data_IF_912474084036
#
_entry.id   IF_912474084036
#
_cell.length_a   1.000
_cell.length_b   1.000
_cell.length_c   1.000
_cell.angle_alpha   90.00
_cell.angle_beta   90.00
_cell.angle_gamma   90.00
#
_symmetry.space_group_name_H-M   'P 1'
#
loop_
_entity.id
_entity.type
_entity.pdbx_description
1 polymer ?
#
# COMPACT_ATOMS: atom_id res chain seq x y z
N UNK A 1 -23.31 28.46 -32.48
CA UNK A 1 -22.21 28.28 -31.22
C UNK A 1 -22.17 26.53 -31.40
N UNK A 2 -20.76 26.61 -31.99
CA UNK A 2 -20.36 25.24 -32.92
C UNK A 2 -19.44 24.58 -31.63
N UNK A 3 -19.97 23.51 -30.78
CA UNK A 3 -19.30 22.58 -29.66
C UNK A 3 -17.86 22.90 -29.35
N UNK A 4 -18.06 23.63 -28.57
CA UNK A 4 -16.94 23.46 -27.45
C UNK A 4 -16.46 22.87 -26.68
N UNK A 5 -17.23 22.21 -26.13
CA UNK A 5 -17.86 21.06 -25.58
C UNK A 5 -17.04 19.46 -25.89
N UNK A 6 -16.31 19.68 -26.70
CA UNK A 6 -15.60 17.63 -26.77
C UNK A 6 -14.28 18.43 -26.77
N UNK A 7 -13.77 19.86 -27.35
CA UNK A 7 -12.37 20.00 -27.22
C UNK A 7 -11.93 20.44 -25.66
N UNK A 8 -12.84 21.22 -24.66
CA UNK A 8 -12.61 21.29 -23.78
C UNK A 8 -12.72 19.82 -23.01
N UNK A 9 -13.54 18.49 -23.34
CA UNK A 9 -13.48 17.77 -22.39
C UNK A 9 -11.98 16.56 -23.05
N UNK A 10 -10.97 16.82 -24.51
CA UNK A 10 -10.40 16.35 -24.63
C UNK A 10 -8.96 17.01 -23.89
N UNK A 11 -9.30 18.40 -23.88
CA UNK A 11 -7.95 18.97 -23.03
C UNK A 11 -8.06 18.50 -21.82
N UNK A 12 -9.28 18.81 -21.19
CA UNK A 12 -9.71 17.88 -19.56
C UNK A 12 -8.87 17.01 -19.28
N UNK A 13 -8.83 15.55 -20.48
CA UNK A 13 -8.63 14.46 -20.37
C UNK A 13 -6.95 14.50 -20.63
N UNK A 14 -6.22 15.41 -21.32
CA UNK A 14 -5.13 15.35 -21.24
C UNK A 14 -4.36 15.63 -19.97
N UNK A 15 -5.06 16.59 -19.77
CA UNK A 15 -5.01 17.29 -18.11
C UNK A 15 -4.61 16.65 -17.57
N UNK A 16 -5.60 15.66 -16.97
CA UNK A 16 -6.21 14.44 -15.98
C UNK A 16 -4.58 13.47 -15.76
N UNK A 17 -4.07 13.19 -17.51
CA UNK A 17 -3.12 12.19 -17.58
C UNK A 17 -2.12 12.82 -17.07
N UNK A 18 -1.85 14.03 -17.45
CA UNK A 18 -0.11 14.49 -16.89
C UNK A 18 -0.83 15.07 -15.09
N UNK A 19 -1.55 15.09 -14.61
CA UNK A 19 -1.67 15.64 -12.98
C UNK A 19 -1.54 14.09 -12.46
N UNK A 20 -2.25 13.23 -13.30
CA UNK A 20 -1.60 11.64 -13.32
C UNK A 20 -0.30 10.82 -12.91
N UNK A 21 0.31 11.72 -13.43
CA UNK A 21 1.95 11.59 -14.11
C UNK A 21 2.68 11.73 -13.17
N UNK A 22 2.22 13.21 -12.34
CA UNK A 22 2.81 14.35 -11.84
C UNK A 22 2.67 13.60 -10.18
N UNK A 23 1.43 13.06 -9.95
CA UNK A 23 0.82 12.60 -8.69
C UNK A 23 1.73 12.08 -8.26
N UNK A 24 2.41 10.73 -8.93
CA UNK A 24 3.53 9.67 -8.57
C UNK A 24 4.42 10.25 -8.30
N UNK A 25 4.92 11.76 -8.69
CA UNK A 25 6.35 12.70 -8.70
C UNK A 25 5.82 13.43 -7.38
N UNK A 26 4.78 13.85 -7.08
CA UNK A 26 4.96 14.72 -6.06
C UNK A 26 4.25 13.62 -4.45
N UNK A 27 3.84 12.73 -4.42
CA UNK A 27 3.79 12.18 -3.40
C UNK A 27 4.45 10.17 -3.66
N UNK A 28 5.82 10.67 -3.20
CA UNK A 28 6.21 9.51 -3.04
C UNK A 28 5.58 8.23 -2.67
N UNK A 29 6.00 7.23 -3.14
CA UNK A 29 5.09 6.02 -1.96
C UNK A 29 6.31 6.04 -0.55
N UNK A 30 7.47 6.74 -0.45
CA UNK A 30 8.46 6.68 0.54
C UNK A 30 7.92 7.95 1.56
N UNK A 31 6.98 8.99 1.38
CA UNK A 31 6.93 9.74 1.98
C UNK A 31 6.29 9.91 3.60
N UNK A 32 5.76 8.45 3.92
CA UNK A 32 5.20 7.82 4.98
C UNK A 32 5.94 6.78 5.73
N UNK A 33 6.93 6.17 4.92
CA UNK A 33 8.38 5.07 5.24
C UNK A 33 9.40 5.58 5.80
N UNK A 34 9.40 5.74 6.93
CA UNK A 34 10.52 5.99 7.51
C UNK A 34 11.63 5.17 7.45
N UNK A 35 13.15 4.93 7.53
CA UNK A 35 14.03 3.94 7.89
C UNK A 35 13.98 3.34 8.99
N UNK A 36 13.33 4.26 10.12
CA UNK A 36 13.42 4.02 11.45
C UNK A 36 12.29 3.11 11.36
N UNK A 37 11.34 3.36 10.48
CA UNK A 37 9.95 2.11 10.98
C UNK A 37 10.64 0.66 9.98
N UNK A 38 11.28 0.68 8.92
CA UNK A 38 11.82 -0.35 8.08
C UNK A 38 12.88 -1.08 9.02
N UNK A 39 13.27 -0.51 10.01
CA UNK A 39 14.43 -1.23 11.00
C UNK A 39 13.77 -1.83 11.78
N UNK A 40 12.37 -0.96 12.48
CA UNK A 40 11.55 -1.57 13.48
C UNK A 40 10.81 -2.98 12.96
N UNK A 41 10.90 -3.02 11.64
CA UNK A 41 10.16 -4.14 11.26
C UNK A 41 10.61 -5.10 10.81
N UNK A 42 12.13 -4.55 10.50
CA UNK A 42 13.29 -6.27 10.37
C UNK A 42 13.23 -6.75 12.06
N UNK A 43 13.50 -5.85 12.70
CA UNK A 43 13.79 -6.04 14.42
C UNK A 43 12.59 -7.30 15.00
N UNK A 44 11.53 -6.21 14.61
CA UNK A 44 9.79 -6.96 15.25
C UNK A 44 9.91 -8.67 14.27
N UNK A 45 10.20 -8.73 12.80
CA UNK A 45 10.47 -10.45 12.26
C UNK A 45 11.51 -10.94 13.05
N UNK A 46 12.83 -10.32 13.29
CA UNK A 46 13.74 -10.84 13.56
C UNK A 46 13.56 -11.49 15.06
N UNK A 47 12.50 -10.69 15.80
CA UNK A 47 12.09 -11.14 17.74
C UNK A 47 11.08 -12.61 17.24
N UNK A 48 10.27 -12.32 15.95
CA UNK A 48 8.96 -13.01 16.33
C UNK A 48 9.59 -14.55 15.74
N UNK A 49 10.91 -14.39 14.97
CA UNK A 49 10.95 -15.92 14.41
C UNK A 49 11.89 -16.62 15.92
N UNK A 50 12.86 -15.75 16.59
CA UNK A 50 13.43 -16.43 17.69
C UNK A 50 12.40 -16.72 18.95
N UNK A 51 11.15 -16.06 18.97
CA UNK A 51 10.27 -16.44 19.89
C UNK A 51 9.52 -17.45 19.59
N UNK A 52 8.90 -17.50 18.37
CA UNK A 52 8.72 -19.20 17.53
C UNK A 52 9.78 -20.35 17.96
N UNK A 53 10.56 -20.06 17.55
CA UNK A 53 11.74 -21.29 18.02
C UNK A 53 11.91 -21.54 19.68
N UNK A 54 11.95 -20.46 20.38
CA UNK A 54 11.73 -20.66 22.07
C UNK A 54 10.31 -20.85 22.64
N UNK A 55 9.09 -20.88 21.86
CA UNK A 55 8.40 -21.44 21.90
C UNK A 55 8.23 -23.07 21.37
N UNK A 56 8.62 -23.37 20.47
CA UNK A 56 8.92 -24.43 19.80
C UNK A 56 9.47 -25.46 20.98
N UNK A 57 10.43 -24.69 21.49
CA UNK A 57 11.85 -25.44 22.41
C UNK A 57 10.82 -25.66 23.86
N UNK A 58 10.21 -25.03 24.68
CA UNK A 58 9.40 -24.80 25.28
C UNK A 58 8.39 -25.96 25.45
N UNK A 59 7.47 -26.13 24.34
CA UNK A 59 6.60 -26.77 24.04
C UNK A 59 7.07 -28.54 24.32
N UNK A 60 8.10 -28.34 23.35
CA UNK A 60 9.06 -29.88 22.89
C UNK A 60 9.97 -30.42 24.54
N UNK A 61 10.40 -29.22 25.51
CA UNK A 61 10.30 -29.69 26.81
C UNK A 61 10.15 -29.27 27.88
N UNK A 62 8.61 -29.45 28.11
CA UNK A 62 7.79 -28.86 29.18
C UNK A 62 8.96 -28.86 30.59
N UNK A 63 9.98 -28.07 30.82
CA UNK A 63 10.18 -28.28 31.71
C UNK A 63 9.32 -27.75 32.93
N UNK A 64 9.52 -28.90 34.57
CA UNK A 64 8.89 -28.71 35.12
C UNK A 64 9.43 -28.02 36.45
N UNK A 65 10.31 -27.42 36.57
CA UNK A 65 11.04 -26.59 37.29
C UNK A 65 11.97 -24.91 36.26
N UNK A 66 10.78 -24.00 36.45
CA UNK A 66 11.59 -22.96 36.42
C UNK A 66 12.24 -22.24 35.17
N UNK A 67 11.80 -22.93 34.12
CA UNK A 67 12.08 -22.16 32.82
C UNK A 67 10.84 -21.21 32.31
N UNK A 68 11.59 -20.14 31.65
CA UNK A 68 10.20 -19.45 31.25
C UNK A 68 8.54 -19.78 30.65
N UNK A 69 7.51 -19.89 31.19
CA UNK A 69 6.66 -20.36 31.06
C UNK A 69 6.28 -20.53 29.66
N UNK A 70 5.96 -21.76 28.86
CA UNK A 70 5.65 -21.56 27.77
C UNK A 70 4.54 -21.00 27.23
N UNK A 71 3.25 -20.63 27.99
CA UNK A 71 2.21 -19.76 27.76
C UNK A 71 2.88 -18.05 28.28
N UNK A 72 3.69 -18.12 28.84
CA UNK A 72 4.36 -15.90 28.78
C UNK A 72 4.95 -16.11 27.22
N UNK A 73 5.73 -17.27 26.81
CA UNK A 73 6.68 -16.85 25.88
C UNK A 73 5.82 -17.11 24.69
N UNK A 74 4.60 -17.56 24.68
CA UNK A 74 3.22 -17.83 23.48
C UNK A 74 2.68 -16.52 23.58
N UNK A 75 2.44 -15.17 24.93
CA UNK A 75 2.14 -14.61 25.19
C UNK A 75 2.68 -13.26 24.51
N UNK A 76 4.14 -13.46 24.47
CA UNK A 76 4.69 -12.40 24.19
C UNK A 76 5.01 -12.52 22.48
N UNK A 77 4.77 -13.76 22.30
CA UNK A 77 4.81 -13.92 20.91
C UNK A 77 3.58 -13.50 19.92
N UNK A 78 2.52 -13.88 20.52
CA UNK A 78 0.97 -13.09 20.44
C UNK A 78 1.12 -11.46 19.93
N UNK A 79 1.91 -11.19 21.39
CA UNK A 79 2.21 -9.49 21.28
C UNK A 79 2.66 -8.66 19.77
N UNK A 80 3.83 -9.82 20.05
CA UNK A 80 5.03 -8.99 18.75
C UNK A 80 4.21 -9.63 17.25
N UNK A 81 3.53 -10.88 16.87
CA UNK A 81 2.94 -10.87 16.02
C UNK A 81 1.90 -9.57 15.41
N UNK A 82 1.01 -9.38 16.57
CA UNK A 82 0.23 -8.17 16.07
C UNK A 82 0.58 -6.98 15.85
N UNK A 83 1.37 -6.31 16.88
CA UNK A 83 2.30 -5.38 16.15
C UNK A 83 3.14 -5.71 14.80
N UNK A 84 3.93 -6.79 14.16
CA UNK A 84 3.88 -6.93 12.99
C UNK A 84 2.82 -6.94 11.96
N UNK A 85 1.76 -7.35 12.61
CA UNK A 85 0.53 -7.58 11.32
C UNK A 85 0.43 -5.94 11.56
N UNK A 86 -0.47 -5.15 12.35
CA UNK A 86 -0.05 -3.96 12.09
C UNK A 86 0.63 -2.81 11.67
N UNK A 87 2.06 -2.75 11.67
CA UNK A 87 2.89 -2.35 10.88
C UNK A 87 3.23 -3.10 8.89
N UNK A 88 2.78 -4.29 9.15
CA UNK A 88 2.85 -5.06 7.94
C UNK A 88 0.99 -4.45 7.08
N UNK A 89 0.00 -4.21 7.74
CA UNK A 89 -0.64 -3.88 6.83
C UNK A 89 -0.94 -2.14 6.98
N UNK A 90 0.08 -1.79 7.58
CA UNK A 90 0.54 -0.04 7.49
C UNK A 90 1.20 0.20 6.23
N UNK A 91 2.06 -0.69 5.69
CA UNK A 91 3.01 -0.48 4.87
C UNK A 91 2.90 -0.59 3.68
N UNK A 92 1.61 -1.75 3.85
CA UNK A 92 0.49 -2.22 2.16
C UNK A 92 -0.73 -1.21 1.88
N UNK A 93 -0.73 -0.62 2.92
CA UNK A 93 -1.80 0.04 2.77
C UNK A 93 -1.32 1.70 2.35
N UNK A 94 0.26 1.91 2.74
CA UNK A 94 0.68 2.95 2.00
C UNK A 94 1.29 2.96 0.81
N UNK A 95 2.16 1.80 0.66
CA UNK A 95 2.41 0.91 -0.76
C UNK A 95 1.05 1.21 -2.14
N UNK A 96 0.17 0.44 -1.08
CA UNK A 96 -0.94 0.49 -2.38
C UNK A 96 -1.87 1.56 -2.60
N UNK A 97 -1.93 2.61 -1.78
CA UNK A 97 -2.68 3.99 -1.76
C UNK A 97 -2.13 4.70 -3.42
N UNK A 98 -0.99 5.05 -3.11
CA UNK A 98 -0.83 6.05 -4.44
C UNK A 98 -0.70 4.86 -5.87
N UNK A 99 -0.22 3.57 -5.64
CA UNK A 99 -0.71 3.06 -7.21
C UNK A 99 -2.31 2.83 -7.50
N UNK A 100 -2.81 2.89 -6.06
CA UNK A 100 -4.22 2.81 -6.86
C UNK A 100 -4.93 3.70 -7.21
N UNK A 101 -4.57 5.36 -6.26
CA UNK A 101 -5.05 6.09 -6.92
C UNK A 101 -4.66 6.82 -8.25
N UNK A 102 -3.52 6.80 -8.29
CA UNK A 102 -2.77 7.06 -9.75
C UNK A 102 -3.05 6.21 -10.94
N UNK A 103 -3.57 4.64 -10.90
CA UNK A 103 -4.28 4.09 -12.07
C UNK A 103 -6.02 4.38 -12.08
N UNK A 104 -6.29 4.74 -10.90
CA UNK A 104 -7.75 5.22 -11.27
C UNK A 104 -7.61 6.38 -11.36
N UNK A 105 -6.92 7.41 -11.72
CA UNK A 105 -6.68 8.80 -12.33
C UNK A 105 -6.61 8.34 -13.89
N UNK A 106 -5.32 7.45 -14.07
CA UNK A 106 -4.92 7.19 -15.41
C UNK A 106 -6.33 6.67 -16.04
N UNK A 107 -6.77 5.54 -15.86
CA UNK A 107 -8.20 4.90 -16.31
C UNK A 107 -9.20 5.97 -16.89
N UNK A 108 -9.85 7.04 -15.72
CA UNK A 108 -10.85 7.74 -15.70
C UNK A 108 -10.06 8.71 -16.76
N UNK A 109 -8.59 9.28 -17.25
CA UNK A 109 -8.08 10.03 -18.02
C UNK A 109 -8.26 9.63 -19.21
N UNK A 110 -7.72 7.77 -19.57
CA UNK A 110 -8.15 7.50 -20.77
C UNK A 110 -9.35 7.54 -21.17
N UNK A 111 -10.57 7.11 -20.21
CA UNK A 111 -12.16 7.00 -20.45
C UNK A 111 -12.70 8.58 -21.32
N UNK A 112 -12.28 9.51 -20.45
CA UNK A 112 -12.20 11.12 -20.70
C UNK A 112 -11.71 11.56 -22.57
N UNK A 113 -10.54 11.21 -22.76
CA UNK A 113 -10.03 11.14 -24.26
C UNK A 113 -10.56 10.60 -25.01
N UNK A 114 -11.28 9.17 -25.11
CA UNK A 114 -11.40 8.54 -25.87
C UNK A 114 -13.09 8.76 -25.88
N UNK A 115 -13.49 8.95 -24.69
CA UNK A 115 -14.98 9.59 -25.25
C UNK A 115 -15.34 11.06 -25.66
N UNK A 116 -14.40 11.95 -25.53
CA UNK A 116 -13.99 12.98 -26.30
C UNK A 116 -14.13 12.63 -27.95
N UNK A 117 -13.09 12.37 -27.60
CA UNK A 117 -12.25 11.67 -29.26
C UNK A 117 -13.41 11.26 -30.23
N UNK A 118 -14.10 10.33 -29.67
CA UNK A 118 -15.01 9.42 -30.20
C UNK A 118 -16.19 10.53 -30.84
N UNK A 119 -16.72 11.55 -29.64
CA UNK A 119 -17.33 12.90 -30.01
C UNK A 119 -17.00 13.78 -31.08
N UNK A 120 -15.76 14.33 -30.81
CA UNK A 120 -15.43 15.06 -32.31
C UNK A 120 -15.26 14.33 -33.47
N UNK A 121 -15.10 13.06 -33.65
CA UNK A 121 -15.24 12.07 -34.93
C UNK A 121 -16.71 11.83 -35.27
N UNK A 122 -17.43 11.78 -34.22
CA UNK A 122 -19.43 11.59 -34.67
C UNK A 122 -19.51 12.66 -35.16
N UNK A 123 -19.25 14.51 -34.44
CA UNK A 123 -19.83 15.49 -34.93
C UNK A 123 -18.79 16.04 -36.49
N UNK A 124 -18.20 15.43 -36.54
CA UNK A 124 -17.50 15.90 -37.86
C UNK A 124 -17.88 14.74 -38.97
N UNK A 125 -18.33 14.13 -39.12
CA UNK A 125 -19.08 12.97 -39.73
C UNK A 125 -20.66 13.15 -40.48
#
# INVERSE_FOLDING_TARGET
MKSALPTVAVVLGVLLLVVSLVWGLIFPASAGWTEEKSVRLGELKTRAHVLVGQVAAAQAKPSMHGGSNAAELEAEFQQVKTELTQLSDELDGRIESPKTTAAILRYAGIAFVVAGGLVVYAGRG
#
